data_IF_540603692567
#
_entry.id   IF_540603692567
#
_cell.length_a   1.000
_cell.length_b   1.000
_cell.length_c   1.000
_cell.angle_alpha   90.00
_cell.angle_beta   90.00
_cell.angle_gamma   90.00
#
_symmetry.space_group_name_H-M   'P 1'
#
loop_
_entity.id
_entity.type
_entity.pdbx_description
1 polymer ?
#
# COMPACT_ATOMS: atom_id res chain seq x y z
N UNK A 1 -0.39 -13.26 -18.14
CA UNK A 1 0.05 -13.03 -16.06
C UNK A 1 1.15 -12.06 -16.74
N UNK A 2 1.28 -10.73 -16.33
CA UNK A 2 1.90 -9.89 -16.08
C UNK A 2 3.53 -9.93 -15.62
N UNK A 3 4.76 -10.28 -15.67
CA UNK A 3 6.18 -10.64 -15.07
C UNK A 3 5.95 -10.08 -13.63
N UNK A 4 5.78 -8.96 -13.64
CA UNK A 4 5.81 -7.90 -12.25
C UNK A 4 4.74 -8.95 -11.30
N UNK A 5 3.60 -9.90 -11.60
CA UNK A 5 2.69 -10.74 -10.49
C UNK A 5 3.53 -11.72 -10.12
N UNK A 6 4.31 -12.24 -10.99
CA UNK A 6 5.14 -13.65 -10.76
C UNK A 6 6.33 -12.93 -9.56
N UNK A 7 6.74 -12.06 -10.26
CA UNK A 7 8.15 -11.86 -9.14
C UNK A 7 7.87 -10.97 -7.61
N UNK A 8 6.45 -10.32 -7.95
CA UNK A 8 5.90 -10.42 -6.41
C UNK A 8 5.24 -11.06 -5.48
N UNK A 9 5.08 -12.50 -6.42
CA UNK A 9 4.26 -13.61 -6.01
C UNK A 9 5.63 -14.20 -4.97
N UNK A 10 6.78 -14.33 -5.83
CA UNK A 10 8.19 -15.13 -5.68
C UNK A 10 8.53 -14.53 -4.47
N UNK A 11 8.32 -12.87 -4.23
CA UNK A 11 9.58 -12.51 -3.54
C UNK A 11 8.03 -12.12 -1.82
N UNK A 12 6.83 -12.76 -1.88
CA UNK A 12 6.10 -12.79 -1.19
C UNK A 12 6.40 -14.20 -0.18
N UNK A 13 6.46 -15.45 -0.94
CA UNK A 13 6.78 -16.68 -0.73
C UNK A 13 8.27 -16.61 0.16
N UNK A 14 9.24 -15.92 -0.57
CA UNK A 14 10.94 -15.84 0.37
C UNK A 14 10.37 -15.07 1.45
N UNK A 15 9.85 -14.10 1.36
CA UNK A 15 9.77 -13.33 3.06
C UNK A 15 8.70 -14.26 4.20
N UNK A 16 8.16 -14.58 3.32
CA UNK A 16 7.20 -15.93 4.24
C UNK A 16 8.32 -16.73 4.96
N UNK A 17 9.08 -17.05 3.82
CA UNK A 17 10.15 -18.33 4.05
C UNK A 17 11.12 -17.57 5.62
N UNK A 18 11.52 -16.92 5.43
CA UNK A 18 12.71 -15.97 5.63
C UNK A 18 12.20 -15.62 7.75
N UNK A 19 10.82 -14.86 7.40
CA UNK A 19 9.69 -15.13 8.69
C UNK A 19 10.10 -16.24 9.39
N UNK A 20 9.66 -17.15 9.16
CA UNK A 20 9.20 -18.35 9.34
C UNK A 20 10.53 -19.25 10.21
N UNK A 21 12.05 -18.72 9.82
CA UNK A 21 13.02 -19.10 10.08
C UNK A 21 13.52 -18.25 11.50
N UNK A 22 13.58 -17.00 11.11
CA UNK A 22 13.70 -16.22 12.38
C UNK A 22 12.61 -16.19 13.37
N UNK A 23 11.06 -16.99 13.19
CA UNK A 23 10.52 -17.49 14.50
C UNK A 23 10.71 -18.95 14.95
N UNK A 24 11.24 -19.72 13.74
CA UNK A 24 11.45 -21.14 14.23
C UNK A 24 13.20 -20.67 15.38
N UNK A 25 13.72 -20.07 15.36
CA UNK A 25 15.20 -19.77 15.78
C UNK A 25 15.04 -19.59 17.23
N UNK A 26 14.13 -18.81 17.76
CA UNK A 26 13.80 -18.78 19.55
C UNK A 26 14.88 -17.70 19.79
N UNK A 27 15.38 -17.69 20.81
CA UNK A 27 16.89 -17.28 21.27
C UNK A 27 18.06 -17.61 20.71
N UNK A 28 17.87 -18.42 19.88
CA UNK A 28 19.54 -18.75 18.98
C UNK A 28 19.36 -17.62 17.85
N UNK A 29 20.87 -17.45 17.49
CA UNK A 29 21.32 -16.39 16.62
C UNK A 29 20.56 -17.02 15.19
N UNK A 30 19.80 -15.80 14.17
CA UNK A 30 19.73 -16.50 12.06
C UNK A 30 21.18 -16.64 11.92
N UNK A 31 20.93 -17.28 10.94
CA UNK A 31 22.12 -17.80 10.34
C UNK A 31 22.59 -16.22 9.14
N UNK A 32 23.78 -16.25 9.49
CA UNK A 32 24.18 -15.11 8.31
C UNK A 32 23.86 -14.87 7.24
N UNK A 33 23.56 -15.74 6.22
CA UNK A 33 23.70 -15.94 5.11
C UNK A 33 22.61 -15.62 4.58
N UNK A 34 21.48 -16.55 5.77
CA UNK A 34 19.90 -15.91 5.37
C UNK A 34 19.72 -14.20 5.65
N UNK A 35 20.60 -13.52 6.71
CA UNK A 35 20.20 -12.08 6.89
C UNK A 35 20.77 -11.45 6.03
N UNK A 36 22.17 -11.72 4.91
CA UNK A 36 22.73 -10.93 3.69
C UNK A 36 21.66 -11.18 2.87
N UNK A 37 21.53 -11.97 2.74
CA UNK A 37 19.87 -12.56 1.66
C UNK A 37 18.86 -11.80 1.56
N UNK A 38 18.49 -11.55 2.75
CA UNK A 38 17.54 -10.78 3.09
C UNK A 38 17.03 -9.23 2.89
N UNK A 39 18.33 -8.92 3.18
CA UNK A 39 18.63 -7.64 3.05
C UNK A 39 19.06 -7.21 1.55
N UNK A 40 19.80 -7.65 0.92
CA UNK A 40 20.19 -7.96 -0.64
C UNK A 40 18.53 -7.79 -1.35
N UNK A 41 17.74 -8.88 -0.85
CA UNK A 41 16.48 -8.74 -1.45
C UNK A 41 15.61 -7.83 -1.19
N UNK A 42 15.49 -7.06 -0.16
CA UNK A 42 15.22 -6.06 0.15
C UNK A 42 15.11 -4.58 -0.45
N UNK A 43 16.82 -4.61 -0.48
CA UNK A 43 17.48 -3.47 -1.05
C UNK A 43 16.99 -3.74 -2.64
N UNK A 44 16.76 -4.36 -3.03
CA UNK A 44 16.55 -4.58 -4.83
C UNK A 44 15.03 -4.44 -4.80
N UNK A 45 14.36 -4.79 -3.85
CA UNK A 45 12.48 -4.44 -3.74
C UNK A 45 12.42 -3.29 -3.56
N UNK A 46 13.29 -2.12 -3.08
CA UNK A 46 13.13 -1.16 -2.32
C UNK A 46 13.73 0.18 -4.05
N UNK A 47 15.31 -0.45 -4.68
CA UNK A 47 15.24 0.41 -5.56
C UNK A 47 14.53 -0.06 -6.95
N UNK A 48 13.64 -1.19 -7.11
CA UNK A 48 12.88 -1.76 -7.80
C UNK A 48 11.71 -0.63 -7.94
N UNK A 49 10.98 -0.37 -6.65
CA UNK A 49 10.18 0.58 -6.23
C UNK A 49 10.27 2.22 -6.32
N UNK A 50 11.03 2.38 -6.57
CA UNK A 50 12.06 3.70 -6.41
C UNK A 50 12.40 4.10 -7.56
N UNK A 51 12.21 3.06 -8.86
CA UNK A 51 12.80 2.87 -10.17
C UNK A 51 11.32 2.85 -11.26
N UNK A 52 10.63 2.25 -10.20
CA UNK A 52 9.43 1.70 -11.09
C UNK A 52 8.67 3.24 -11.84
N UNK A 53 8.69 3.70 -12.74
CA UNK A 53 7.61 4.84 -12.59
C UNK A 53 6.08 4.51 -12.62
N UNK A 54 5.67 4.91 -11.32
CA UNK A 54 3.88 4.31 -10.94
C UNK A 54 3.73 4.99 -9.84
N UNK A 55 4.24 5.05 -8.72
CA UNK A 55 4.35 5.11 -7.59
C UNK A 55 3.54 6.97 -7.49
N UNK A 56 4.08 7.61 -8.29
CA UNK A 56 3.41 9.33 -8.72
C UNK A 56 1.61 8.69 -9.54
N UNK A 57 1.70 7.66 -10.43
CA UNK A 57 0.38 7.66 -11.02
C UNK A 57 -0.64 7.09 -9.74
N UNK A 58 -0.18 5.91 -9.16
CA UNK A 58 -0.69 5.69 -7.56
C UNK A 58 -1.23 6.66 -6.85
N UNK A 59 -0.03 7.49 -6.31
CA UNK A 59 -0.38 8.86 -5.71
C UNK A 59 -1.07 10.05 -6.40
N UNK A 60 -1.26 10.17 -7.32
CA UNK A 60 -2.09 10.94 -8.10
C UNK A 60 -3.64 10.22 -8.23
N UNK A 61 -3.73 9.06 -8.42
CA UNK A 61 -4.96 8.64 -8.34
C UNK A 61 -5.33 8.63 -6.79
N UNK A 62 -4.70 8.27 -5.78
CA UNK A 62 -4.96 8.71 -4.54
C UNK A 62 -5.38 10.03 -4.33
N UNK A 63 -4.77 11.33 -4.70
CA UNK A 63 -5.20 12.21 -4.53
C UNK A 63 -6.40 13.01 -5.17
N UNK A 64 -6.75 12.25 -6.58
CA UNK A 64 -7.92 12.28 -7.27
C UNK A 64 -9.10 12.05 -6.35
N UNK A 65 -8.99 10.64 -6.05
CA UNK A 65 -10.20 10.24 -4.99
C UNK A 65 -10.30 11.14 -3.78
N UNK A 66 -9.10 11.06 -3.09
CA UNK A 66 -9.88 12.25 -2.29
C UNK A 66 -10.47 13.77 -2.52
N UNK A 67 -9.89 14.32 -3.17
CA UNK A 67 -10.63 15.31 -3.88
C UNK A 67 -11.82 15.30 -4.08
N UNK A 68 -12.36 14.07 -4.73
CA UNK A 68 -13.59 13.74 -5.14
C UNK A 68 -14.47 13.71 -4.03
N UNK A 69 -13.86 12.51 -2.86
CA UNK A 69 -14.48 12.35 -1.76
C UNK A 69 -14.74 13.41 -1.06
N UNK A 70 -14.12 14.80 -0.79
CA UNK A 70 -14.40 16.27 -0.44
C UNK A 70 -15.52 16.97 -0.91
N UNK A 71 -15.37 16.64 -2.31
CA UNK A 71 -16.25 17.63 -2.69
C UNK A 71 -17.59 17.27 -2.60
N UNK A 72 -17.94 15.65 -2.86
CA UNK A 72 -18.83 14.53 -2.41
C UNK A 72 -19.27 15.11 -1.49
N UNK A 73 -18.84 14.99 -0.04
CA UNK A 73 -18.95 15.29 1.51
C UNK A 73 -19.63 17.05 1.51
N UNK A 74 -18.89 18.04 0.45
CA UNK A 74 -19.70 19.43 1.14
C UNK A 74 -20.67 19.57 0.10
N UNK A 75 -21.32 18.81 -1.01
CA UNK A 75 -21.94 18.68 -1.63
C UNK A 75 -23.15 18.09 -0.84
N UNK A 76 -23.19 16.69 -0.02
CA UNK A 76 -24.29 16.23 0.64
C UNK A 76 -24.51 17.18 1.83
N UNK A 77 -23.61 17.89 2.15
CA UNK A 77 -24.18 18.79 3.67
C UNK A 77 -24.85 19.78 2.82
N UNK A 78 -24.43 20.56 1.88
CA UNK A 78 -24.74 21.99 1.57
C UNK A 78 -26.21 21.47 1.08
N UNK A 79 -26.66 20.14 0.28
CA UNK A 79 -27.99 19.59 0.09
C UNK A 79 -29.17 19.38 1.70
N UNK A 80 -28.23 18.46 2.61
CA UNK A 80 -28.67 18.71 3.45
C UNK A 80 -29.48 19.73 4.13
N UNK A 81 -28.72 20.96 4.21
CA UNK A 81 -28.65 22.31 5.12
C UNK A 81 -29.73 22.63 4.05
N UNK A 82 -29.95 23.12 2.96
CA UNK A 82 -31.44 23.20 1.93
C UNK A 82 -32.36 22.36 1.92
N UNK A 83 -32.30 21.10 2.15
CA UNK A 83 -33.41 20.52 2.27
C UNK A 83 -34.59 20.56 4.20
N UNK A 84 -33.25 20.89 4.65
CA UNK A 84 -33.83 21.23 6.27
C UNK A 84 -34.24 22.61 6.79
N UNK A 85 -33.86 23.89 5.76
CA UNK A 85 -34.27 25.20 5.22
C UNK A 85 -35.34 25.10 4.04
N UNK A 86 -35.88 24.66 3.90
CA UNK A 86 -37.04 24.47 3.08
C UNK A 86 -38.01 23.95 3.67
N UNK A 87 -37.48 22.83 4.77
CA UNK A 87 -39.15 22.39 5.19
C UNK A 87 -39.14 23.36 6.78
N UNK A 88 -38.58 24.25 7.03
CA UNK A 88 -38.87 25.33 8.74
C UNK A 88 -39.61 26.41 7.53
N UNK A 89 -39.55 26.37 5.96
CA UNK A 89 -40.55 27.82 5.56
C UNK A 89 -41.96 27.18 4.79
N UNK A 90 -42.07 26.35 5.25
CA UNK A 90 -43.76 25.90 4.63
C UNK A 90 -44.39 25.05 5.85
#
# INVERSE_FOLDING_TARGET
>A
PNDICKHATYLSDYLRRALACIDSSGDQSVPKPLVRTMITAMSVLIAKFQSTPGVSAVMQAIATIQSDLKTTAETVQSTAIRVQQNRVTN
#
